data_IF_158098344001
#
_entry.id   IF_158098344001
#
_cell.length_a   1.000
_cell.length_b   1.000
_cell.length_c   1.000
_cell.angle_alpha   90.00
_cell.angle_beta   90.00
_cell.angle_gamma   90.00
#
_symmetry.space_group_name_H-M   'P 1'
#
loop_
_entity.id
_entity.type
_entity.pdbx_description
1 polymer ?
#
# COMPACT_ATOMS: atom_id res chain seq x y z
N UNK A 1 9.15 -8.41 -7.97
CA UNK A 1 7.63 -8.34 -7.30
C UNK A 1 7.03 -9.69 -7.39
N UNK A 2 6.90 -10.43 -6.18
CA UNK A 2 6.23 -11.84 -5.61
C UNK A 2 4.57 -11.54 -6.04
N UNK A 3 3.83 -12.51 -6.00
CA UNK A 3 2.27 -12.47 -6.18
C UNK A 3 2.34 -11.82 -4.23
N UNK A 4 3.08 -12.48 -3.50
CA UNK A 4 2.74 -11.69 -2.17
C UNK A 4 2.65 -10.08 -2.01
N UNK A 5 3.81 -10.08 -2.68
CA UNK A 5 4.48 -8.38 -3.03
C UNK A 5 3.31 -7.63 -3.21
N UNK A 6 2.86 -7.98 -4.39
CA UNK A 6 1.65 -7.70 -5.10
C UNK A 6 0.30 -7.16 -4.52
N UNK A 7 0.11 -8.95 -3.81
CA UNK A 7 -1.24 -8.54 -2.73
C UNK A 7 -1.42 -7.01 -1.87
N UNK A 8 0.08 -7.58 -1.01
CA UNK A 8 0.40 -6.52 0.13
C UNK A 8 0.04 -4.86 -1.05
N UNK A 9 0.82 -4.55 -1.63
CA UNK A 9 0.47 -3.36 -1.98
C UNK A 9 -0.96 -2.90 -2.88
N UNK A 10 -1.15 -3.85 -3.14
CA UNK A 10 -2.69 -3.77 -3.59
C UNK A 10 -3.64 -3.57 -2.29
N UNK A 11 -3.34 -4.37 -0.99
CA UNK A 11 -4.06 -4.03 0.29
C UNK A 11 -3.56 -2.88 0.65
N UNK A 12 -2.74 -2.60 1.14
CA UNK A 12 -2.39 -1.38 1.07
C UNK A 12 -2.76 0.61 0.82
N UNK A 13 -2.19 0.13 -0.46
CA UNK A 13 -3.43 1.31 -1.39
C UNK A 13 -4.40 1.02 -1.45
N UNK A 14 -5.00 0.00 -1.07
CA UNK A 14 -6.85 0.10 -1.06
C UNK A 14 -7.53 0.23 -0.24
N UNK A 15 -6.50 0.76 1.64
CA UNK A 15 -6.70 0.85 2.89
C UNK A 15 -6.49 2.45 2.60
N UNK A 16 -5.02 3.02 2.11
CA UNK A 16 -4.71 4.13 1.85
C UNK A 16 -5.99 4.96 1.11
N UNK A 17 -6.46 4.39 -0.33
CA UNK A 17 -7.20 5.35 -0.91
C UNK A 17 -8.75 5.58 -0.09
N UNK A 18 -9.03 4.48 0.49
CA UNK A 18 -10.17 4.90 1.47
C UNK A 18 -9.78 5.82 2.60
N UNK A 19 -8.44 6.19 3.08
CA UNK A 19 -8.66 7.33 3.64
C UNK A 19 -8.51 8.40 3.40
N UNK A 20 -8.23 8.60 1.90
CA UNK A 20 -7.76 9.77 1.12
C UNK A 20 -9.19 10.40 1.00
N UNK A 21 -9.92 9.42 0.31
CA UNK A 21 -11.40 9.50 0.24
C UNK A 21 -12.62 9.89 1.23
N UNK A 22 -11.69 9.14 2.14
CA UNK A 22 -12.87 9.56 3.84
C UNK A 22 -12.37 11.08 4.23
N UNK A 23 -11.42 11.60 3.34
CA UNK A 23 -10.56 12.58 4.55
C UNK A 23 -10.73 14.27 3.29
N UNK A 24 -10.96 13.96 2.17
CA UNK A 24 -11.29 15.25 1.01
C UNK A 24 -12.44 14.33 0.26
N UNK A 25 -13.46 14.55 0.19
CA UNK A 25 -14.28 14.37 -1.08
C UNK A 25 -14.57 15.08 -1.83
N UNK A 26 -13.83 16.03 -2.30
CA UNK A 26 -13.82 16.65 -3.29
C UNK A 26 -12.06 16.45 -3.98
N UNK A 27 -11.69 15.35 -3.66
CA UNK A 27 -10.41 14.93 -4.42
C UNK A 27 -10.55 14.01 -5.43
N UNK A 28 -10.01 14.39 -6.46
CA UNK A 28 -10.23 13.74 -7.54
C UNK A 28 -10.01 11.97 -7.51
N UNK A 29 -10.74 10.91 -8.03
CA UNK A 29 -10.64 9.73 -7.80
C UNK A 29 -8.57 9.30 -8.59
N UNK A 30 -8.39 9.79 -9.66
CA UNK A 30 -7.01 9.63 -10.11
C UNK A 30 -6.29 9.96 -9.30
N UNK A 31 -5.83 10.75 -8.76
CA UNK A 31 -4.94 11.54 -8.09
C UNK A 31 -5.16 11.14 -6.67
N UNK A 32 -6.10 10.49 -6.12
CA UNK A 32 -6.16 9.26 -5.15
C UNK A 32 -5.84 8.26 -5.52
N UNK A 33 -5.90 7.75 -6.32
CA UNK A 33 -5.53 6.22 -6.64
C UNK A 33 -3.97 6.51 -7.08
N UNK A 34 -2.99 7.46 -7.39
CA UNK A 34 -1.95 7.56 -7.87
C UNK A 34 -1.61 7.62 -6.31
N UNK A 35 -1.76 8.33 -5.50
CA UNK A 35 -1.87 8.45 -4.19
C UNK A 35 -1.33 7.56 -3.50
N UNK A 36 -2.43 6.84 -3.01
CA UNK A 36 -2.34 5.23 -2.36
C UNK A 36 -1.61 4.31 -2.96
N UNK A 37 -1.04 4.24 -3.92
CA UNK A 37 -0.19 3.42 -4.68
C UNK A 37 1.51 4.11 -4.11
N UNK A 38 1.71 5.00 -4.81
CA UNK A 38 2.70 5.98 -3.46
C UNK A 38 3.04 5.50 -2.14
N UNK A 39 1.88 5.70 -1.49
CA UNK A 39 1.96 5.55 -0.28
C UNK A 39 1.98 3.79 -0.17
N UNK A 40 1.33 3.12 -0.81
CA UNK A 40 1.76 1.60 -0.29
C UNK A 40 2.90 1.37 -0.93
N UNK A 41 3.63 1.65 -1.93
CA UNK A 41 5.06 1.64 -2.15
C UNK A 41 6.16 1.92 -1.04
N UNK A 42 5.97 3.27 -0.85
CA UNK A 42 6.59 3.94 0.26
C UNK A 42 6.55 3.37 1.92
N UNK A 43 5.32 2.66 2.17
CA UNK A 43 5.48 1.83 3.42
C UNK A 43 5.95 0.51 2.83
N UNK A 44 5.86 -0.22 2.16
CA UNK A 44 6.56 -1.70 1.69
C UNK A 44 8.10 -1.40 1.67
N UNK A 45 8.72 -0.48 1.03
CA UNK A 45 10.05 -0.20 1.29
C UNK A 45 10.46 0.21 2.67
N UNK A 46 10.03 0.90 3.39
CA UNK A 46 10.31 1.40 4.70
C UNK A 46 9.70 0.10 5.77
N UNK A 47 9.11 -0.58 5.44
CA UNK A 47 8.71 -2.32 6.36
C UNK A 47 9.91 -2.75 5.70
N UNK A 48 10.83 -3.20 4.89
CA UNK A 48 11.45 -3.95 4.39
C UNK A 48 12.68 -3.45 5.24
N UNK A 49 13.39 -2.02 5.04
CA UNK A 49 14.30 -1.62 6.36
C UNK A 49 14.22 -1.85 7.37
N UNK A 50 12.85 -1.63 8.28
CA UNK A 50 13.11 -2.04 9.56
C UNK A 50 12.80 -3.25 10.24
N UNK A 51 12.09 -3.88 9.31
CA UNK A 51 11.79 -5.53 9.63
C UNK A 51 11.75 -6.61 9.26
N UNK A 52 12.49 -6.40 7.96
CA UNK A 52 12.61 -7.26 7.01
C UNK A 52 11.86 -8.11 5.75
N UNK A 53 12.22 -8.96 5.47
CA UNK A 53 11.31 -10.17 4.22
C UNK A 53 9.87 -10.25 6.15
N UNK A 54 8.40 -10.40 5.11
CA UNK A 54 7.62 -11.09 5.92
C UNK A 54 8.37 -12.99 6.02
N UNK A 55 8.72 -13.16 7.48
CA UNK A 55 8.90 -14.36 7.13
C UNK A 55 7.45 -15.82 6.91
N UNK A 56 8.28 -16.88 6.22
CA UNK A 56 7.74 -17.65 5.12
C UNK A 56 6.79 -18.76 6.08
N UNK A 57 5.89 -18.94 6.62
CA UNK A 57 5.59 -19.62 7.40
C UNK A 57 6.62 -20.94 7.00
N UNK A 58 6.65 -22.00 7.79
CA UNK A 58 7.17 -23.23 7.32
C UNK A 58 6.20 -23.86 8.02
N UNK A 59 5.53 -24.38 6.87
CA UNK A 59 4.17 -25.79 6.91
C UNK A 59 5.07 -26.64 7.02
#
# INVERSE_FOLDING_TARGET
>A
MTRDEHQEIHTVATAALVGILSSDPQVRPELAAKTAFDAAESFAAERKKRIGEEPHFDM
#
